data_IF_441137016555
#
_entry.id   IF_441137016555
#
_cell.length_a   1.000
_cell.length_b   1.000
_cell.length_c   1.000
_cell.angle_alpha   90.00
_cell.angle_beta   90.00
_cell.angle_gamma   90.00
#
_symmetry.space_group_name_H-M   'P 1'
#
loop_
_entity.id
_entity.type
_entity.pdbx_description
1 polymer ?
#
# COMPACT_ATOMS: atom_id res chain seq x y z
N UNK A 1 8.88 -7.60 11.76
CA UNK A 1 7.34 -7.60 11.43
C UNK A 1 6.76 -9.08 12.61
N UNK A 2 7.53 -10.01 12.57
CA UNK A 2 6.92 -11.56 13.29
C UNK A 2 6.92 -11.24 14.26
N UNK A 3 8.20 -10.96 15.28
CA UNK A 3 7.93 -11.13 16.46
C UNK A 3 7.37 -9.97 16.98
N UNK A 4 7.51 -8.77 16.14
CA UNK A 4 5.89 -7.42 16.39
C UNK A 4 4.52 -8.20 16.27
N UNK A 5 4.37 -8.76 15.61
CA UNK A 5 3.05 -9.59 15.36
C UNK A 5 2.38 -10.60 16.74
N UNK A 6 3.72 -10.80 16.64
CA UNK A 6 3.50 -12.31 18.55
C UNK A 6 3.30 -11.23 19.31
N UNK A 7 3.63 -9.84 19.48
CA UNK A 7 3.84 -9.34 20.51
C UNK A 7 2.11 -8.92 21.03
N UNK A 8 2.21 -8.05 19.64
CA UNK A 8 0.71 -7.44 19.36
C UNK A 8 -0.87 -8.59 19.66
N UNK A 9 -0.12 -9.94 19.48
CA UNK A 9 -1.26 -10.78 19.07
C UNK A 9 -1.22 -11.56 20.64
N UNK A 10 -0.23 -11.66 21.43
CA UNK A 10 -0.07 -12.52 22.48
C UNK A 10 -1.33 -12.83 24.18
N UNK A 11 -2.34 -12.26 23.86
CA UNK A 11 -3.34 -11.94 24.65
C UNK A 11 -4.06 -12.77 24.05
N UNK A 12 -4.35 -12.64 23.15
CA UNK A 12 -5.59 -13.91 22.11
C UNK A 12 -5.31 -15.22 21.84
N UNK A 13 -5.81 -16.03 21.94
CA UNK A 13 -5.49 -17.35 22.08
C UNK A 13 -5.74 -17.95 20.70
N UNK A 14 -6.67 -17.82 20.05
CA UNK A 14 -7.30 -17.39 18.40
C UNK A 14 -6.32 -17.06 17.57
N UNK A 15 -5.15 -16.44 17.90
CA UNK A 15 -4.04 -16.46 16.71
C UNK A 15 -2.65 -16.93 17.16
N UNK A 16 -3.04 -17.19 16.06
CA UNK A 16 -1.57 -17.77 15.83
C UNK A 16 -0.46 -17.26 14.80
N UNK A 17 0.39 -16.43 15.04
CA UNK A 17 1.95 -16.00 14.34
C UNK A 17 2.76 -16.95 13.70
N UNK A 18 2.81 -17.28 12.38
CA UNK A 18 4.15 -18.35 11.86
C UNK A 18 4.54 -17.54 10.86
N UNK A 19 6.26 -17.91 10.87
CA UNK A 19 7.34 -16.94 9.49
C UNK A 19 7.05 -18.04 8.63
N UNK A 20 6.59 -17.83 7.47
CA UNK A 20 6.78 -18.93 6.28
C UNK A 20 6.48 -17.64 4.90
N UNK A 21 6.95 -18.13 3.72
CA UNK A 21 5.90 -17.72 2.24
C UNK A 21 4.35 -18.13 2.26
N UNK A 22 3.71 -17.30 1.44
CA UNK A 22 2.51 -18.01 1.02
C UNK A 22 2.60 -19.29 0.06
N UNK A 23 3.71 -19.35 -0.50
CA UNK A 23 3.75 -20.57 -1.34
C UNK A 23 3.86 -21.84 -0.58
N UNK A 24 4.26 -22.24 0.80
CA UNK A 24 4.57 -22.74 1.63
C UNK A 24 3.53 -22.96 2.48
N UNK A 25 2.87 -23.34 2.89
CA UNK A 25 1.34 -23.38 3.46
C UNK A 25 1.52 -25.29 4.85
N UNK A 26 2.98 -25.94 4.28
CA UNK A 26 3.02 -27.38 4.60
C UNK A 26 2.60 -27.94 6.19
N UNK A 27 2.58 -26.75 7.22
CA UNK A 27 2.12 -26.33 8.35
C UNK A 27 0.46 -26.57 8.51
N UNK A 28 -0.39 -26.47 7.58
CA UNK A 28 -1.24 -26.46 7.52
C UNK A 28 -1.93 -28.41 6.92
N UNK A 29 -3.10 -29.16 7.36
CA UNK A 29 -3.48 -29.92 6.72
C UNK A 29 -4.29 -29.38 5.62
N UNK A 30 -4.78 -30.75 4.72
CA UNK A 30 -5.46 -30.18 3.13
C UNK A 30 -7.09 -30.23 3.67
N UNK A 31 -7.84 -29.24 3.06
CA UNK A 31 -9.12 -28.94 3.86
C UNK A 31 -9.15 -28.57 5.05
N UNK A 32 -8.29 -27.75 5.38
CA UNK A 32 -8.22 -27.25 7.11
C UNK A 32 -8.94 -25.72 7.14
N UNK A 33 -8.70 -24.81 5.87
CA UNK A 33 -8.86 -23.36 5.90
C UNK A 33 -9.89 -23.12 5.45
N UNK A 34 -10.89 -22.58 5.85
CA UNK A 34 -12.14 -21.67 5.67
C UNK A 34 -12.32 -20.09 4.72
N UNK A 35 -11.22 -19.69 5.54
CA UNK A 35 -11.34 -18.55 4.61
C UNK A 35 -9.62 -18.16 4.50
N UNK A 36 -8.89 -17.60 3.71
CA UNK A 36 -7.42 -16.93 3.07
C UNK A 36 -7.54 -15.47 3.20
N UNK A 37 -6.99 -14.63 3.98
CA UNK A 37 -6.73 -12.99 3.61
C UNK A 37 -5.53 -12.73 3.06
N UNK A 38 -5.00 -12.37 1.64
CA UNK A 38 -4.05 -11.66 1.91
C UNK A 38 -4.40 -9.98 1.90
N UNK A 39 -4.14 -9.20 2.75
CA UNK A 39 -3.71 -7.58 3.10
C UNK A 39 -2.89 -7.22 2.38
N UNK A 40 -2.63 -6.66 1.26
CA UNK A 40 -0.94 -5.56 0.75
C UNK A 40 0.05 -6.99 -0.01
N UNK A 41 -0.24 -8.07 -0.13
CA UNK A 41 0.57 -9.06 -0.24
C UNK A 41 0.41 -9.71 -1.65
N UNK A 42 -0.97 -10.17 -2.05
CA UNK A 42 -0.76 -10.85 -2.91
C UNK A 42 -0.06 -10.52 -4.55
N UNK A 43 0.55 -9.40 -4.64
CA UNK A 43 1.36 -8.84 -6.07
C UNK A 43 2.54 -9.26 -5.75
N UNK A 44 2.79 -9.94 -4.19
CA UNK A 44 4.27 -10.56 -4.59
C UNK A 44 4.31 -11.86 -4.61
N UNK A 45 3.57 -12.65 -4.58
CA UNK A 45 3.50 -14.46 -4.90
C UNK A 45 3.81 -14.44 -5.65
N UNK A 46 4.68 -15.87 -5.67
CA UNK A 46 4.76 -16.94 -7.06
C UNK A 46 3.40 -17.41 -7.00
N UNK A 47 2.86 -16.71 -8.09
CA UNK A 47 1.48 -17.67 -8.35
C UNK A 47 1.83 -19.01 -8.77
N UNK A 48 2.77 -19.40 -9.31
CA UNK A 48 2.88 -20.94 -10.21
C UNK A 48 2.75 -21.89 -8.50
N UNK A 49 3.02 -21.58 -7.10
CA UNK A 49 3.28 -22.47 -6.16
C UNK A 49 2.21 -21.84 -5.16
N UNK A 50 2.00 -20.68 -4.89
CA UNK A 50 0.61 -20.38 -4.20
C UNK A 50 -0.71 -21.09 -4.78
N UNK A 51 -1.18 -20.76 -5.83
CA UNK A 51 -2.48 -21.19 -6.47
C UNK A 51 -2.47 -23.01 -5.79
N UNK A 52 -1.07 -23.81 -6.16
CA UNK A 52 -1.84 -25.17 -5.63
C UNK A 52 -1.56 -24.94 -4.09
N UNK A 53 -1.00 -24.34 -3.54
CA UNK A 53 -0.59 -24.53 -1.99
C UNK A 53 -2.07 -24.36 -1.60
N UNK A 54 -2.98 -22.90 -1.90
CA UNK A 54 -4.33 -22.29 -1.05
C UNK A 54 -5.17 -23.33 -1.63
N UNK A 55 -5.13 -23.73 -2.98
CA UNK A 55 -6.16 -24.83 -3.35
C UNK A 55 -6.33 -26.58 -2.31
N UNK A 56 -4.98 -26.63 -1.64
CA UNK A 56 -4.60 -27.69 -0.87
C UNK A 56 -5.06 -27.38 0.38
N UNK A 57 -4.98 -26.29 0.91
CA UNK A 57 -5.73 -26.04 2.35
C UNK A 57 -6.97 -25.69 2.22
N UNK A 58 -7.53 -25.02 1.47
CA UNK A 58 -9.08 -24.28 1.67
C UNK A 58 -10.03 -25.32 1.06
N UNK A 59 -10.94 -25.76 2.22
CA UNK A 59 -11.97 -26.45 1.95
C UNK A 59 -12.80 -25.95 1.10
N UNK A 60 -13.35 -26.94 0.22
CA UNK A 60 -14.51 -26.63 -0.39
C UNK A 60 -15.51 -25.66 -0.13
N UNK A 61 -15.86 -24.84 -0.99
CA UNK A 61 -16.94 -23.62 -0.48
C UNK A 61 -16.50 -22.73 0.45
N UNK A 62 -15.01 -22.94 0.46
CA UNK A 62 -13.98 -21.83 1.35
C UNK A 62 -14.03 -20.48 0.86
N UNK A 63 -13.67 -19.31 1.43
CA UNK A 63 -13.36 -17.84 1.11
C UNK A 63 -12.01 -17.62 0.26
N UNK A 64 -11.52 -16.70 -0.42
CA UNK A 64 -9.93 -16.51 -0.56
C UNK A 64 -10.52 -15.32 -0.95
N UNK A 65 -9.88 -13.87 -0.51
CA UNK A 65 -10.06 -12.96 -0.64
C UNK A 65 -9.03 -11.70 -0.41
N UNK A 66 -8.48 -11.11 -1.52
CA UNK A 66 -7.32 -10.55 -1.46
C UNK A 66 -7.58 -8.88 -1.97
N UNK A 67 -6.99 -8.38 -0.65
CA UNK A 67 -7.20 -6.64 -0.99
C UNK A 67 -5.64 -6.06 -1.29
N UNK A 68 -5.82 -4.77 -1.62
CA UNK A 68 -4.84 -3.88 -2.40
C UNK A 68 -5.06 -2.55 -1.97
N UNK A 69 -4.18 -1.57 -1.46
CA UNK A 69 -4.32 -0.26 -1.61
C UNK A 69 -3.02 0.23 -2.41
N UNK A 70 -3.06 1.84 -3.41
CA UNK A 70 -2.20 2.16 -4.47
C UNK A 70 -2.05 3.95 -4.07
N UNK A 71 -1.19 4.69 -3.95
CA UNK A 71 -1.40 6.11 -4.82
C UNK A 71 -2.67 6.80 -3.97
N UNK A 72 -2.12 7.00 -2.54
CA UNK A 72 -2.76 8.22 -2.28
C UNK A 72 -3.18 9.66 -3.16
N UNK A 73 -4.67 10.04 -3.33
CA UNK A 73 -4.62 11.43 -3.19
C UNK A 73 -4.77 12.16 -2.08
N UNK A 74 -4.84 13.72 -1.88
CA UNK A 74 -5.53 14.08 -0.77
C UNK A 74 -6.69 14.81 -1.75
N UNK A 75 -7.99 14.21 -0.80
CA UNK A 75 -9.46 14.71 -1.22
C UNK A 75 -9.25 16.24 -1.32
N UNK A 76 -9.68 17.04 -2.59
CA UNK A 76 -9.72 18.47 -2.85
C UNK A 76 -8.92 19.01 -2.63
N UNK A 77 -7.55 18.55 -2.79
CA UNK A 77 -6.21 19.29 -2.99
C UNK A 77 -5.45 18.56 -4.47
N UNK A 78 -6.44 18.60 -5.45
CA UNK A 78 -5.17 17.75 -6.89
C UNK A 78 -4.02 18.51 -7.49
N UNK A 79 -3.78 19.57 -6.99
CA UNK A 79 -2.59 20.01 -6.64
C UNK A 79 -0.86 19.54 -5.79
N UNK A 80 -1.57 18.52 -5.23
CA UNK A 80 -0.67 17.84 -4.57
C UNK A 80 -0.16 16.41 -4.77
N UNK A 81 -0.99 15.95 -6.12
CA UNK A 81 -0.52 14.68 -6.67
C UNK A 81 0.18 14.55 -7.40
N UNK A 82 0.92 15.52 -8.47
CA UNK A 82 1.55 16.05 -9.65
C UNK A 82 3.05 15.61 -8.78
N UNK A 83 3.07 16.17 -7.58
CA UNK A 83 3.81 16.58 -6.64
C UNK A 83 4.37 15.11 -5.89
N UNK A 84 3.11 14.32 -5.73
CA UNK A 84 4.19 12.80 -5.09
C UNK A 84 4.14 11.76 -6.11
N UNK A 85 3.24 12.29 -7.53
CA UNK A 85 4.18 11.08 -8.72
C UNK A 85 5.42 11.72 -8.90
N UNK A 86 5.82 12.99 -8.92
CA UNK A 86 7.15 13.85 -9.52
C UNK A 86 8.49 13.11 -8.26
N UNK A 87 8.03 12.97 -7.19
CA UNK A 87 9.42 12.61 -5.97
C UNK A 87 8.55 10.90 -5.78
N UNK A 88 7.55 10.12 -5.77
CA UNK A 88 7.40 8.68 -5.87
C UNK A 88 7.77 8.13 -7.00
N UNK A 89 7.86 8.74 -8.24
CA UNK A 89 8.00 8.10 -9.33
C UNK A 89 8.48 8.70 -10.55
N UNK A 90 8.88 9.87 -10.45
CA UNK A 90 9.42 10.79 -11.44
C UNK A 90 10.86 9.59 -12.24
N UNK A 91 11.15 9.75 -13.09
CA UNK A 91 12.01 8.96 -13.73
C UNK A 91 13.46 10.33 -13.66
N UNK A 92 12.93 11.53 -13.56
CA UNK A 92 13.49 12.76 -13.50
C UNK A 92 14.07 12.93 -12.00
N UNK A 93 15.55 13.91 -11.40
CA UNK A 93 15.70 14.36 -10.02
C UNK A 93 14.14 14.78 -9.49
N UNK A 94 13.23 14.89 -9.06
CA UNK A 94 12.38 15.88 -8.18
C UNK A 94 12.86 17.07 -7.83
N UNK A 95 14.74 17.28 -7.13
CA UNK A 95 15.26 18.42 -7.26
C UNK A 95 16.27 18.16 -7.43
N UNK A 96 17.41 19.15 -7.82
CA UNK A 96 18.69 19.21 -8.11
C UNK A 96 19.72 18.26 -7.31
N UNK A 97 19.95 17.06 -7.40
CA UNK A 97 20.95 15.73 -6.93
C UNK A 97 19.78 15.20 -5.82
N UNK A 98 18.78 15.05 -6.24
CA UNK A 98 18.21 14.32 -5.64
C UNK A 98 17.17 12.98 -6.17
N UNK A 99 17.56 11.82 -6.37
CA UNK A 99 16.43 11.11 -7.23
C UNK A 99 15.11 10.60 -6.96
N UNK A 100 14.73 10.46 -7.21
CA UNK A 100 13.25 9.79 -7.06
C UNK A 100 12.94 8.56 -6.26
N UNK A 101 11.77 7.71 -5.61
CA UNK A 101 11.62 6.37 -5.35
C UNK A 101 11.05 5.53 -6.41
N UNK A 102 11.26 5.63 -7.49
CA UNK A 102 11.20 4.92 -8.96
C UNK A 102 11.94 3.80 -8.93
N UNK A 103 13.40 4.28 -8.93
CA UNK A 103 13.88 2.83 -9.24
C UNK A 103 14.08 1.57 -7.80
N UNK A 104 13.63 2.37 -6.40
CA UNK A 104 13.58 1.13 -5.51
C UNK A 104 12.07 0.71 -5.12
N UNK A 105 11.34 0.91 -6.39
CA UNK A 105 10.23 -0.02 -6.36
C UNK A 105 10.16 -1.55 -6.83
N UNK A 106 10.38 -2.59 -5.67
CA UNK A 106 10.21 -3.83 -6.79
C UNK A 106 9.15 -4.15 -7.60
N UNK A 107 10.07 -4.57 -8.71
CA UNK A 107 8.77 -5.57 -10.28
C UNK A 107 9.25 -6.82 -9.72
N UNK A 108 8.07 -7.67 -10.51
CA UNK A 108 6.87 -6.74 -11.17
C UNK A 108 5.86 -6.21 -10.26
N UNK A 109 6.05 -6.83 -9.10
CA UNK A 109 4.82 -6.66 -7.66
C UNK A 109 4.48 -5.02 -7.77
N UNK A 110 5.07 -4.74 -7.67
CA UNK A 110 4.52 -2.74 -7.36
C UNK A 110 3.60 -2.24 -8.73
N UNK A 111 4.16 -3.05 -10.11
CA UNK A 111 2.76 -2.89 -11.17
C UNK A 111 2.08 -3.17 -11.01
N UNK A 112 2.28 -4.90 -10.75
CA UNK A 112 0.88 -5.72 -10.48
C UNK A 112 -0.19 -4.98 -9.41
N UNK A 113 0.33 -4.30 -8.22
CA UNK A 113 -0.61 -3.61 -7.58
C UNK A 113 -0.94 -2.23 -8.19
N UNK A 114 -0.14 -1.54 -8.51
CA UNK A 114 -0.59 -0.29 -9.44
C UNK A 114 -1.61 -0.42 -10.52
N UNK A 115 -1.67 -1.22 -11.13
CA UNK A 115 -2.66 -1.81 -12.35
C UNK A 115 -4.09 -2.70 -11.76
N UNK A 116 -3.62 -2.79 -10.71
CA UNK A 116 -5.15 -3.55 -9.73
C UNK A 116 -4.99 -4.88 -9.67
N UNK A 117 -4.27 -5.51 -9.34
CA UNK A 117 -4.10 -7.15 -9.81
C UNK A 117 -4.88 -7.81 -10.72
N UNK A 118 -4.28 -7.22 -12.13
CA UNK A 118 -4.43 -7.96 -13.81
C UNK A 118 -3.80 -8.92 -13.82
N UNK A 119 -2.57 -9.69 -13.18
CA UNK A 119 -1.74 -10.77 -13.19
C UNK A 119 -2.48 -11.32 -11.81
N UNK A 120 -3.00 -11.39 -10.76
CA UNK A 120 -3.66 -12.35 -9.77
C UNK A 120 -4.95 -13.02 -10.03
N UNK A 121 -4.40 -14.12 -10.76
CA UNK A 121 -5.79 -14.35 -11.48
C UNK A 121 -5.95 -16.03 -10.71
N UNK A 122 -6.89 -16.08 -10.28
CA UNK A 122 -7.13 -17.76 -9.53
C UNK A 122 -7.65 -18.34 -10.59
N UNK A 123 -6.57 -19.52 -10.50
CA UNK A 123 -7.07 -20.90 -11.67
C UNK A 123 -8.85 -21.45 -12.00
N UNK A 124 -9.22 -21.46 -12.88
CA UNK A 124 -10.60 -21.96 -13.07
C UNK A 124 -10.66 -22.89 -12.87
N UNK A 125 -10.09 -24.67 -12.38
CA UNK A 125 -9.80 -25.45 -12.37
C UNK A 125 -10.23 -25.30 -11.05
N UNK A 126 -10.15 -24.97 -10.09
CA UNK A 126 -9.79 -24.80 -8.12
C UNK A 126 -10.76 -23.87 -8.04
N UNK A 127 -10.73 -22.81 -8.13
CA UNK A 127 -11.86 -21.22 -7.95
C UNK A 127 -13.06 -21.14 -9.27
N UNK A 128 -14.14 -20.25 -8.05
CA UNK A 128 -15.57 -19.87 -8.92
C UNK A 128 -15.42 -18.78 -7.87
N UNK A 129 -16.76 -18.27 -8.65
CA UNK A 129 -17.86 -17.26 -8.36
C UNK A 129 -16.33 -16.29 -8.02
N UNK A 130 -15.44 -15.83 -9.09
CA UNK A 130 -14.80 -14.84 -9.07
C UNK A 130 -14.95 -13.64 -9.07
N UNK A 131 -14.74 -13.05 -7.93
CA UNK A 131 -14.87 -11.27 -7.86
C UNK A 131 -13.67 -9.90 -7.95
N UNK A 132 -13.75 -9.55 -8.56
CA UNK A 132 -12.66 -8.25 -9.39
C UNK A 132 -13.24 -6.97 -8.90
N UNK A 133 -13.50 -6.17 -8.10
CA UNK A 133 -13.72 -4.81 -7.38
C UNK A 133 -12.31 -3.79 -7.67
N UNK A 134 -12.13 -2.91 -8.22
CA UNK A 134 -11.23 -2.23 -8.36
C UNK A 134 -11.59 -0.70 -8.55
N UNK A 135 -10.89 -0.03 -7.93
CA UNK A 135 -11.38 1.48 -7.69
C UNK A 135 -10.27 2.82 -7.58
N UNK A 136 -10.07 3.66 -8.49
CA UNK A 136 -9.22 4.53 -8.09
C UNK A 136 -9.63 6.21 -8.18
N UNK A 137 -8.63 6.98 -7.23
CA UNK A 137 -9.58 8.37 -7.07
C UNK A 137 -9.14 9.09 -8.83
N UNK A 138 -9.84 9.65 -8.87
CA UNK A 138 -9.53 10.95 -9.82
C UNK A 138 -8.18 11.85 -9.60
N UNK A 139 -6.98 11.71 -9.93
CA UNK A 139 -6.00 11.82 -9.69
C UNK A 139 -5.92 13.63 -10.17
N UNK A 140 -6.31 13.55 -11.42
CA UNK A 140 -6.39 15.28 -11.77
C UNK A 140 -7.42 16.15 -10.94
N UNK A 141 -8.79 15.41 -10.95
CA UNK A 141 -9.39 16.75 -10.19
C UNK A 141 -9.54 16.17 -8.85
N UNK A 142 -9.18 14.99 -8.05
CA UNK A 142 -8.75 15.03 -6.73
C UNK A 142 -10.85 14.72 -6.28
N UNK A 143 -11.43 14.88 -6.99
CA UNK A 143 -13.26 14.31 -6.23
C UNK A 143 -13.23 13.45 -6.50
N UNK A 144 -13.95 13.55 -5.42
CA UNK A 144 -14.29 11.55 -4.84
C UNK A 144 -15.99 11.57 -5.28
N UNK A 145 -16.70 12.58 -5.04
CA UNK A 145 -18.04 13.02 -5.17
C UNK A 145 -19.19 11.85 -5.81
N UNK A 146 -18.23 11.21 -7.10
CA UNK A 146 -19.01 9.98 -7.70
C UNK A 146 -18.68 8.74 -6.82
N UNK A 147 -17.82 8.66 -5.90
CA UNK A 147 -17.26 7.19 -5.62
C UNK A 147 -18.07 6.25 -5.02
N UNK A 148 -18.33 4.79 -5.37
CA UNK A 148 -19.25 4.06 -4.91
C UNK A 148 -18.67 3.69 -3.14
N UNK A 149 -19.46 3.80 -2.30
CA UNK A 149 -19.51 3.59 -0.76
C UNK A 149 -18.50 2.17 -0.76
N UNK A 150 -18.79 1.39 -1.16
CA UNK A 150 -18.07 0.48 -1.09
C UNK A 150 -16.57 0.50 -1.81
N UNK A 151 -16.12 1.01 -2.56
CA UNK A 151 -14.73 1.46 -3.11
C UNK A 151 -13.89 2.58 -2.05
N UNK A 152 -14.78 3.24 -1.62
CA UNK A 152 -13.83 4.35 -0.38
C UNK A 152 -13.74 3.78 0.87
N UNK A 153 -13.55 2.40 1.34
CA UNK A 153 -13.54 1.77 2.28
C UNK A 153 -11.96 1.74 3.10
N UNK A 154 -11.13 2.31 2.30
CA UNK A 154 -9.67 2.82 2.73
C UNK A 154 -9.64 4.85 2.42
N UNK A 155 -10.31 5.21 3.32
CA UNK A 155 -10.78 6.44 3.40
C UNK A 155 -10.08 6.90 4.61
N UNK A 156 -9.29 7.70 4.90
CA UNK A 156 -8.88 7.78 6.59
C UNK A 156 -8.45 9.70 6.45
N UNK A 157 -9.41 10.36 7.57
CA UNK A 157 -8.71 11.43 7.74
C UNK A 157 -7.96 11.58 8.96
N UNK A 158 -6.36 12.22 8.79
CA UNK A 158 -4.54 12.05 9.42
C UNK A 158 -4.38 13.15 9.26
N UNK A 159 -3.31 13.58 10.11
CA UNK A 159 -2.94 14.96 10.29
C UNK A 159 -1.51 14.89 8.93
N UNK A 160 -1.01 15.81 8.43
CA UNK A 160 0.06 15.92 7.52
C UNK A 160 1.33 15.53 7.79
N UNK A 161 1.68 15.37 9.50
CA UNK A 161 2.44 15.12 9.69
C UNK A 161 2.72 13.29 10.07
N UNK A 162 1.74 12.98 10.24
CA UNK A 162 1.17 11.59 10.17
C UNK A 162 0.92 10.96 8.84
N UNK A 163 1.10 11.72 7.64
CA UNK A 163 0.83 11.27 5.99
C UNK A 163 2.27 11.10 6.21
N UNK A 164 3.10 12.27 5.98
CA UNK A 164 4.72 12.12 6.22
C UNK A 164 5.36 10.61 7.04
N UNK A 165 4.94 10.51 8.34
CA UNK A 165 5.26 8.75 8.59
C UNK A 165 4.72 8.24 7.89
N UNK A 166 3.76 8.15 7.47
CA UNK A 166 3.46 6.83 6.38
C UNK A 166 4.28 6.92 5.11
N UNK A 167 4.25 8.27 4.37
CA UNK A 167 5.26 7.78 3.27
C UNK A 167 6.71 7.18 3.44
N UNK A 168 7.40 7.37 4.50
CA UNK A 168 8.06 7.12 5.15
C UNK A 168 8.53 5.42 5.78
N UNK A 169 7.10 4.68 5.57
CA UNK A 169 6.98 3.16 5.69
C UNK A 169 7.02 2.81 4.11
N UNK A 170 7.40 3.41 3.10
CA UNK A 170 7.35 2.78 1.71
C UNK A 170 8.59 1.59 1.78
N UNK A 171 8.07 0.75 1.18
CA UNK A 171 9.74 0.03 0.75
C UNK A 171 10.45 0.71 -0.16
N UNK A 172 10.36 1.84 -1.34
CA UNK A 172 10.88 2.24 -1.66
C UNK A 172 11.86 3.46 -0.72
N UNK A 173 11.02 3.45 -0.12
CA UNK A 173 11.71 4.82 0.78
C UNK A 173 12.98 4.23 1.66
N UNK A 174 12.85 3.23 1.63
CA UNK A 174 13.64 2.16 3.05
C UNK A 174 14.62 1.70 1.80
N UNK A 175 14.84 1.82 0.36
CA UNK A 175 15.55 2.12 -0.33
C UNK A 175 16.46 2.64 -0.77
N UNK A 176 15.73 3.51 -1.29
CA UNK A 176 15.90 5.15 -1.24
C UNK A 176 16.96 5.45 0.23
N UNK A 177 16.49 5.77 1.16
CA UNK A 177 17.34 5.94 2.00
C UNK A 177 18.24 5.19 2.38
N UNK A 178 18.68 4.02 2.37
CA UNK A 178 19.87 2.87 2.29
C UNK A 178 21.11 3.49 1.20
N UNK A 179 20.16 3.44 0.05
CA UNK A 179 21.18 4.41 -1.06
C UNK A 179 21.51 5.49 -0.87
N UNK A 180 21.24 6.50 0.14
CA UNK A 180 21.45 7.87 0.29
C UNK A 180 21.76 8.33 1.98
N UNK A 181 22.51 7.33 2.79
CA UNK A 181 22.66 7.32 3.99
C UNK A 181 23.03 8.66 5.06
N UNK A 182 23.50 9.54 3.79
CA UNK A 182 23.72 10.75 4.30
C UNK A 182 22.23 12.15 4.21
N UNK A 183 21.78 11.58 3.47
CA UNK A 183 20.37 12.32 3.53
C UNK A 183 19.54 12.43 4.67
N UNK A 184 19.80 12.40 5.80
CA UNK A 184 18.62 12.30 6.97
C UNK A 184 17.84 13.16 6.84
N UNK A 185 16.09 12.45 7.77
CA UNK A 185 15.05 13.75 8.11
C UNK A 185 15.54 14.53 8.94
N UNK A 186 15.07 15.71 8.60
CA UNK A 186 15.29 16.89 9.66
C UNK A 186 14.62 16.68 10.99
N UNK A 187 13.98 15.21 11.04
CA UNK A 187 13.46 15.00 12.45
C UNK A 187 14.71 13.92 13.27
N UNK A 188 15.53 13.49 12.34
CA UNK A 188 16.59 12.81 12.59
C UNK A 188 18.06 14.05 12.98
N UNK A 189 17.95 14.87 12.33
CA UNK A 189 18.71 16.01 12.37
C UNK A 189 19.69 16.39 11.61
N UNK A 190 19.09 15.70 10.20
CA UNK A 190 19.35 16.23 8.70
C UNK A 190 19.12 17.50 8.02
N UNK A 191 19.53 17.53 7.16
CA UNK A 191 18.88 18.72 6.17
C UNK A 191 17.56 18.80 5.43
N UNK A 192 16.97 17.35 5.44
CA UNK A 192 15.99 16.92 5.21
C UNK A 192 16.47 15.57 4.43
N UNK A 193 15.33 14.17 4.37
CA UNK A 193 15.24 13.32 3.38
C UNK A 193 14.38 13.70 2.21
N UNK A 194 13.80 12.72 1.46
CA UNK A 194 13.18 12.31 0.23
C UNK A 194 11.63 13.08 0.52
N UNK A 195 11.16 12.72 1.34
CA UNK A 195 9.80 12.86 1.82
C UNK A 195 9.44 14.30 2.32
N UNK A 196 10.78 14.80 3.22
CA UNK A 196 11.09 16.19 3.81
C UNK A 196 11.01 17.01 2.46
N UNK A 197 11.61 16.69 1.50
CA UNK A 197 11.74 17.92 0.49
C UNK A 197 10.21 17.68 -0.53
N UNK A 198 9.73 16.66 -0.69
CA UNK A 198 8.42 16.52 -0.84
C UNK A 198 7.33 17.34 0.02
N UNK A 199 7.26 17.12 1.15
CA UNK A 199 6.59 17.71 1.75
C UNK A 199 6.59 19.53 1.67
N UNK A 200 8.03 20.12 1.96
CA UNK A 200 8.47 21.26 1.53
C UNK A 200 7.47 21.59 0.47
N UNK A 201 7.25 20.87 -1.20
CA UNK A 201 6.75 21.20 -2.36
C UNK A 201 5.06 21.32 -2.32
N UNK A 202 4.75 19.88 -1.41
CA UNK A 202 3.05 19.42 -0.91
C UNK A 202 2.67 21.60 -0.52
N UNK A 203 3.39 21.35 1.00
CA UNK A 203 3.19 22.62 1.61
C UNK A 203 3.08 24.07 0.50
N UNK A 204 3.87 24.00 0.15
CA UNK A 204 4.42 25.45 -0.88
C UNK A 204 3.32 25.34 -1.63
N UNK A 205 2.80 24.46 -2.50
CA UNK A 205 1.59 24.16 -3.19
C UNK A 205 0.30 24.72 -2.89
N UNK A 206 -0.13 25.05 -1.50
CA UNK A 206 -1.25 24.87 -0.85
C UNK A 206 -0.86 26.09 0.02
N UNK A 207 -1.76 27.26 -0.38
CA UNK A 207 -1.23 28.57 0.62
C UNK A 207 -1.43 28.60 1.86
N UNK A 208 -2.92 27.87 2.36
CA UNK A 208 -3.47 28.17 3.70
C UNK A 208 -2.36 27.04 4.67
N UNK A 209 -1.55 25.98 3.78
CA UNK A 209 -0.56 25.27 4.84
C UNK A 209 1.05 25.70 4.92
N UNK A 210 1.23 26.64 3.62
CA UNK A 210 2.60 27.73 3.82
C UNK A 210 2.24 28.56 5.01
N UNK A 211 0.96 29.16 5.28
CA UNK A 211 1.06 30.08 6.24
C UNK A 211 0.91 29.48 7.37
N UNK A 212 0.45 28.01 7.84
CA UNK A 212 0.83 27.37 8.76
C UNK A 212 1.84 27.71 9.08
N UNK A 213 2.96 27.62 8.40
CA UNK A 213 4.14 27.02 9.41
C UNK A 213 4.56 26.22 9.94
N UNK A 214 5.22 25.71 11.11
CA UNK A 214 5.72 24.71 11.86
C UNK A 214 4.11 23.82 12.40
N UNK A 215 2.94 25.03 12.43
CA UNK A 215 1.34 24.10 12.84
C UNK A 215 0.95 23.45 11.75
N UNK A 216 1.79 23.33 10.51
CA UNK A 216 0.78 22.62 8.97
C UNK A 216 1.03 21.11 9.32
N UNK A 217 1.62 20.14 10.54
CA UNK A 217 2.06 19.23 10.65
C UNK A 217 0.76 18.70 11.30
N UNK A 218 -0.19 19.58 12.02
CA UNK A 218 -1.24 19.36 12.46
C UNK A 218 -2.75 19.26 11.88
N UNK A 219 -2.49 19.80 10.49
CA UNK A 219 -3.57 20.12 9.58
C UNK A 219 -3.70 18.80 9.00
N UNK A 220 -5.57 18.41 9.36
CA UNK A 220 -6.03 17.55 9.12
C UNK A 220 -6.38 17.30 7.44
N UNK A 221 -5.96 16.15 7.11
CA UNK A 221 -6.68 15.97 5.37
C UNK A 221 -7.37 14.94 5.65
N UNK A 222 -8.46 14.83 4.35
CA UNK A 222 -8.78 13.62 4.18
C UNK A 222 -8.15 13.03 3.04
N UNK A 223 -7.16 11.69 3.32
CA UNK A 223 -6.66 11.39 2.23
C UNK A 223 -7.62 9.55 1.54
N UNK A 224 -7.33 9.25 0.13
CA UNK A 224 -7.80 8.33 -0.26
C UNK A 224 -6.89 7.73 -0.95
N UNK A 225 -7.07 6.36 -0.78
CA UNK A 225 -6.06 5.47 -1.95
C UNK A 225 -7.13 4.89 -2.92
N UNK A 226 -6.15 4.30 -4.24
CA UNK A 226 -7.02 3.01 -5.26
C UNK A 226 -6.96 2.03 -4.48
N UNK A 227 -8.25 1.22 -4.50
CA UNK A 227 -8.33 0.06 -3.71
C UNK A 227 -8.59 -1.25 -4.82
N UNK A 228 -8.13 -2.59 -4.58
CA UNK A 228 -8.26 -3.19 -5.21
C UNK A 228 -9.06 -4.41 -4.31
N UNK A 229 -10.15 -5.19 -4.84
CA UNK A 229 -10.37 -6.77 -3.65
C UNK A 229 -10.80 -7.55 -4.91
N UNK A 230 -9.89 -9.21 -4.49
CA UNK A 230 -10.42 -9.88 -4.99
C UNK A 230 -10.74 -11.50 -4.58
N UNK A 231 -12.08 -11.69 -4.78
CA UNK A 231 -12.80 -12.38 -4.15
C UNK A 231 -12.67 -13.78 -4.93
N UNK A 232 -12.94 -14.98 -4.26
CA UNK A 232 -12.82 -15.96 -4.90
C UNK A 232 -13.73 -17.35 -4.05
N UNK A 233 -14.29 -18.14 -4.23
CA UNK A 233 -15.11 -19.59 -3.66
C UNK A 233 -14.06 -20.90 -4.38
N UNK A 234 -13.68 -21.63 -3.08
CA UNK A 234 -12.94 -23.04 -3.52
C UNK A 234 -13.77 -23.87 -4.21
N UNK A 235 -13.78 -24.37 -5.47
CA UNK A 235 -14.69 -25.46 -5.78
C UNK A 235 -14.80 -26.80 -5.64
#
# INVERSE_FOLDING_TARGET
>A
MVEQARKLSSDNPNITVKQGGAEDLSFLAANAVDCVVAGQAAHWFDYSKVWPALARVVKRGGTLTFWGYKDLIIVGRPETTPIFDKFIYGETEPVPGVESMMRFWEQPGRNILRDSYPEVVPPQTEWEHVVHIAWDPDRVTGDISDAPEEATWLRRRLKLGELEGYLRTYSAFSGWRSAHPDMKSRADGGDGDIVDLMFDEVVAAVPEWKAAGDRRAEIEVDAIWGTVLLMAKRR
#
